data_IF_158861467131
#
_entry.id   IF_158861467131
#
_cell.length_a   1.000
_cell.length_b   1.000
_cell.length_c   1.000
_cell.angle_alpha   90.00
_cell.angle_beta   90.00
_cell.angle_gamma   90.00
#
_symmetry.space_group_name_H-M   'P 1'
#
loop_
_entity.id
_entity.type
_entity.pdbx_description
1 polymer ?
#
# COMPACT_ATOMS: atom_id res chain seq x y z
N UNK A 1 -16.35 -23.98 -26.77
CA UNK A 1 -15.45 -22.49 -25.76
C UNK A 1 -16.11 -21.30 -25.80
N UNK A 2 -16.87 -21.12 -24.68
CA UNK A 2 -17.74 -19.84 -24.78
C UNK A 2 -16.42 -18.84 -24.29
N UNK A 3 -16.44 -17.65 -25.04
CA UNK A 3 -15.82 -16.72 -23.82
C UNK A 3 -15.38 -16.30 -22.99
N UNK A 4 -16.38 -16.56 -22.21
CA UNK A 4 -16.09 -16.34 -20.28
C UNK A 4 -15.94 -17.83 -19.70
N UNK A 5 -14.93 -18.71 -20.54
CA UNK A 5 -14.35 -19.77 -19.98
C UNK A 5 -13.19 -19.21 -19.79
N UNK A 6 -12.58 -18.14 -19.82
CA UNK A 6 -10.91 -17.68 -19.41
C UNK A 6 -10.95 -17.86 -17.71
N UNK A 7 -10.21 -18.65 -17.53
CA UNK A 7 -9.85 -18.63 -15.88
C UNK A 7 -8.66 -18.01 -15.69
N UNK A 8 -9.37 -16.79 -14.64
CA UNK A 8 -7.93 -15.93 -14.07
C UNK A 8 -7.20 -16.35 -12.92
N UNK A 9 -6.33 -16.29 -12.46
CA UNK A 9 -5.64 -16.07 -11.06
C UNK A 9 -4.57 -15.20 -11.11
N UNK A 10 -4.52 -15.13 -9.62
CA UNK A 10 -3.79 -14.28 -8.67
C UNK A 10 -2.25 -14.40 -8.71
N UNK A 11 -1.24 -14.09 -9.23
CA UNK A 11 -0.10 -14.14 -9.81
C UNK A 11 1.28 -13.29 -9.06
N UNK A 12 0.65 -12.04 -8.78
CA UNK A 12 1.39 -11.37 -7.22
C UNK A 12 0.80 -10.56 -6.53
N UNK A 13 1.00 -10.00 -5.26
CA UNK A 13 0.58 -9.17 -4.45
C UNK A 13 1.24 -7.99 -4.31
N UNK A 14 0.72 -6.62 -3.65
CA UNK A 14 1.35 -5.72 -3.37
C UNK A 14 0.78 -5.05 -2.04
N UNK A 15 1.49 -4.74 -0.69
CA UNK A 15 0.61 -3.76 -0.02
C UNK A 15 1.61 -2.66 0.39
N UNK A 16 0.64 -1.62 0.76
CA UNK A 16 1.23 -0.48 1.60
C UNK A 16 0.10 -0.35 2.63
N UNK A 17 0.40 -0.40 3.80
CA UNK A 17 -0.59 -0.84 4.96
C UNK A 17 -0.25 0.62 6.12
N UNK A 18 -0.95 0.38 7.22
CA UNK A 18 -1.07 1.14 8.58
C UNK A 18 0.19 -0.43 9.37
N UNK A 19 -0.24 -1.14 8.95
CA UNK A 19 0.85 -2.27 9.73
C UNK A 19 1.88 -3.19 8.82
N UNK A 20 1.90 -2.84 7.99
CA UNK A 20 3.16 -3.67 7.07
C UNK A 20 3.45 -2.46 5.88
N UNK A 21 4.53 -2.27 5.17
CA UNK A 21 5.14 -1.59 3.81
C UNK A 21 5.04 -2.87 3.07
N UNK A 22 5.35 -4.10 2.80
CA UNK A 22 5.28 -5.29 2.12
C UNK A 22 4.25 -6.05 2.18
N UNK A 23 4.08 -7.18 1.68
CA UNK A 23 3.06 -8.47 1.65
C UNK A 23 3.38 -8.98 2.68
N UNK A 24 4.42 -9.25 2.97
CA UNK A 24 5.25 -10.14 3.90
C UNK A 24 5.22 -9.54 5.28
N UNK A 25 5.70 -8.39 5.48
CA UNK A 25 4.93 -7.58 7.08
C UNK A 25 4.01 -6.98 7.14
N UNK A 26 2.77 -7.29 5.95
CA UNK A 26 1.08 -7.11 6.07
C UNK A 26 0.62 -8.51 6.89
N UNK A 27 1.33 -9.05 6.06
CA UNK A 27 0.67 -10.44 6.60
C UNK A 27 0.87 -11.62 7.57
N UNK A 28 2.25 -10.95 8.35
CA UNK A 28 2.68 -11.30 9.38
C UNK A 28 2.20 -10.65 10.78
N UNK A 29 2.02 -9.23 10.44
CA UNK A 29 1.45 -8.07 11.33
C UNK A 29 0.05 -8.53 11.66
N UNK A 30 -0.82 -8.74 10.45
CA UNK A 30 -2.33 -9.32 10.56
C UNK A 30 -2.40 -10.41 10.99
N UNK A 31 -1.94 -11.64 10.70
CA UNK A 31 -1.89 -13.02 11.46
C UNK A 31 -1.61 -13.09 12.89
N UNK A 32 -0.47 -11.98 13.53
CA UNK A 32 -0.47 -11.78 14.74
C UNK A 32 -1.63 -10.64 15.71
N UNK A 33 -2.42 -10.33 14.98
CA UNK A 33 -3.07 -9.48 15.38
C UNK A 33 -2.90 -8.31 15.69
N UNK A 34 -2.04 -7.64 14.92
CA UNK A 34 -1.63 -6.14 15.35
C UNK A 34 -2.01 -5.13 14.89
N UNK A 35 -2.46 -4.16 15.91
CA UNK A 35 -3.42 -3.09 15.37
C UNK A 35 -2.72 -1.43 14.88
N UNK A 36 -2.62 -0.99 13.82
CA UNK A 36 -2.32 -0.45 12.90
C UNK A 36 -2.85 1.26 13.38
N UNK A 37 -3.81 1.21 14.34
CA UNK A 37 -4.74 2.50 14.53
C UNK A 37 -3.75 2.88 15.89
N UNK A 38 -3.71 4.84 15.89
CA UNK A 38 -2.96 5.10 16.76
C UNK A 38 -3.71 6.88 16.42
N UNK A 39 -3.09 7.74 17.58
CA UNK A 39 -3.32 9.17 17.53
C UNK A 39 -3.04 9.74 15.76
N UNK A 40 -3.85 10.36 15.72
CA UNK A 40 -3.72 11.14 13.85
C UNK A 40 -2.25 12.06 14.66
N UNK A 41 -1.11 11.82 13.41
CA UNK A 41 -0.13 12.27 13.49
C UNK A 41 0.17 13.62 12.34
N UNK A 42 -0.46 13.20 11.21
CA UNK A 42 -0.67 13.73 9.83
C UNK A 42 -1.06 15.54 9.80
N UNK A 43 -1.78 15.62 10.89
CA UNK A 43 -2.60 17.07 11.13
C UNK A 43 -2.64 17.50 12.64
N UNK A 44 -3.17 18.39 12.78
CA UNK A 44 -3.63 18.65 14.40
C UNK A 44 -4.81 18.17 14.33
N UNK A 45 -4.90 16.63 14.61
CA UNK A 45 -7.12 16.58 15.26
C UNK A 45 -7.10 17.27 16.76
N UNK A 46 -6.80 17.92 17.17
CA UNK A 46 -6.96 18.40 18.52
C UNK A 46 -8.33 18.80 18.74
N UNK A 47 -8.82 19.13 17.90
CA UNK A 47 -10.25 20.35 17.84
C UNK A 47 -11.52 19.06 17.54
N UNK A 48 -10.69 18.74 16.43
CA UNK A 48 -11.75 17.12 15.98
C UNK A 48 -12.13 15.93 17.17
N UNK A 49 -13.65 15.70 17.12
CA UNK A 49 -14.31 14.60 17.55
C UNK A 49 -13.45 13.11 17.51
N UNK A 50 -12.94 13.01 16.49
CA UNK A 50 -11.92 11.73 15.87
C UNK A 50 -10.81 12.21 16.18
N UNK A 51 -9.94 11.45 16.88
CA UNK A 51 -8.30 11.66 16.82
C UNK A 51 -7.82 10.67 16.95
N UNK A 52 -8.07 9.53 16.26
CA UNK A 52 -7.29 8.77 15.97
C UNK A 52 -7.32 7.76 14.63
N UNK A 53 -6.56 7.40 13.65
CA UNK A 53 -6.71 6.99 12.54
C UNK A 53 -5.73 5.92 12.84
N UNK A 54 -5.59 4.82 11.42
CA UNK A 54 -4.41 3.73 10.79
C UNK A 54 -3.49 4.39 9.88
N UNK A 55 -2.79 5.23 10.40
CA UNK A 55 -1.84 5.74 9.78
C UNK A 55 -0.65 4.91 8.83
N UNK A 56 -0.23 4.89 7.68
CA UNK A 56 0.93 4.53 6.62
C UNK A 56 1.94 5.46 7.70
N UNK A 57 2.66 4.60 8.28
CA UNK A 57 4.24 5.13 8.93
C UNK A 57 5.15 4.52 7.78
N UNK A 58 6.27 5.41 8.36
CA UNK A 58 7.51 5.20 7.89
C UNK A 58 7.57 5.12 6.02
N UNK A 59 6.75 5.47 5.41
CA UNK A 59 6.69 5.38 3.63
C UNK A 59 7.47 6.42 3.00
N UNK A 60 8.19 5.80 2.36
CA UNK A 60 9.27 6.91 1.28
C UNK A 60 9.15 6.61 0.23
N UNK A 61 7.69 7.87 -0.61
CA UNK A 61 7.62 7.43 -1.99
C UNK A 61 8.98 7.26 -2.80
N UNK A 62 9.97 8.10 -2.75
CA UNK A 62 11.14 8.09 -3.19
C UNK A 62 11.96 6.59 -3.67
N UNK A 63 11.66 5.48 -2.81
CA UNK A 63 11.73 4.58 -3.32
C UNK A 63 11.23 3.53 -4.23
N UNK A 64 10.07 4.12 -5.10
CA UNK A 64 9.30 3.41 -5.81
C UNK A 64 9.13 4.78 -7.24
N UNK A 65 9.57 5.89 -6.98
CA UNK A 65 9.09 6.69 -8.69
C UNK A 65 10.06 7.87 -8.32
N UNK A 66 10.54 8.75 -8.94
CA UNK A 66 11.40 9.58 -9.27
C UNK A 66 10.87 11.14 -8.11
N UNK A 67 11.66 11.38 -7.69
CA UNK A 67 11.31 12.82 -7.06
C UNK A 67 10.26 13.86 -7.59
N UNK A 68 10.49 14.18 -8.99
CA UNK A 68 9.37 14.90 -9.52
C UNK A 68 7.92 14.39 -9.77
N UNK A 69 7.72 12.88 -9.79
CA UNK A 69 6.70 12.27 -9.53
C UNK A 69 6.10 11.79 -8.35
N UNK A 70 6.98 11.59 -7.06
CA UNK A 70 6.86 11.90 -5.39
C UNK A 70 5.98 12.96 -5.23
N UNK A 71 6.67 14.17 -5.88
CA UNK A 71 6.14 15.33 -5.27
C UNK A 71 5.03 15.91 -6.26
N UNK A 72 4.48 15.17 -7.24
CA UNK A 72 3.22 15.47 -8.01
C UNK A 72 2.20 14.95 -7.36
N UNK A 73 2.68 13.77 -7.61
CA UNK A 73 1.28 12.75 -7.05
C UNK A 73 0.60 12.86 -5.54
N UNK A 74 -0.72 12.60 -5.30
CA UNK A 74 -1.50 12.66 -4.22
C UNK A 74 -0.64 11.11 -3.15
N UNK A 75 -0.65 11.74 -1.62
CA UNK A 75 -0.04 10.94 -0.88
C UNK A 75 -0.96 8.89 -1.38
N UNK A 76 -2.13 8.70 -1.90
CA UNK A 76 -2.62 8.04 -2.02
C UNK A 76 -2.15 7.23 -3.63
N UNK A 77 -2.13 8.31 -4.27
CA UNK A 77 -1.51 7.65 -5.58
C UNK A 77 -0.19 7.35 -5.61
N UNK A 78 0.35 8.11 -4.91
CA UNK A 78 1.94 7.19 -4.32
C UNK A 78 2.18 5.99 -3.44
N UNK A 79 1.10 5.60 -2.97
CA UNK A 79 0.99 3.99 -2.15
C UNK A 79 0.46 3.13 -3.46
N UNK A 80 -0.53 3.03 -4.55
CA UNK A 80 -1.36 2.73 -5.59
C UNK A 80 0.30 2.48 -6.57
N UNK A 81 0.99 3.55 -6.81
CA UNK A 81 1.98 3.13 -7.35
C UNK A 81 3.15 2.01 -6.74
N UNK A 82 3.47 2.34 -5.70
CA UNK A 82 4.66 1.84 -5.27
C UNK A 82 3.46 -0.14 -4.90
N UNK A 83 2.36 0.01 -4.32
CA UNK A 83 1.71 -1.41 -4.12
C UNK A 83 1.70 -1.96 -5.64
N UNK A 84 1.58 -1.62 -6.53
CA UNK A 84 1.63 -2.13 -8.08
C UNK A 84 2.81 -2.76 -8.35
N UNK A 85 4.01 -1.81 -8.41
CA UNK A 85 5.13 -2.30 -8.42
C UNK A 85 5.87 -3.47 -7.97
N UNK A 86 5.08 -3.32 -6.17
CA UNK A 86 5.60 -4.43 -5.60
C UNK A 86 4.78 -5.81 -6.37
N UNK A 87 3.20 -5.64 -6.58
CA UNK A 87 2.97 -6.68 -7.39
C UNK A 87 3.44 -7.38 -8.75
N UNK A 88 3.61 -6.32 -9.41
CA UNK A 88 4.26 -6.93 -10.74
C UNK A 88 5.74 -7.56 -10.75
N UNK A 89 6.34 -6.74 -9.69
CA UNK A 89 7.87 -8.05 -8.76
C UNK A 89 7.40 -9.19 -8.62
N UNK A 90 6.31 -9.26 -7.70
CA UNK A 90 5.96 -10.39 -6.91
C UNK A 90 5.54 -11.47 -7.88
N UNK A 91 4.65 -11.21 -9.31
CA UNK A 91 3.90 -11.71 -10.12
C UNK A 91 4.97 -12.21 -11.20
N UNK A 92 6.50 -11.57 -11.04
CA UNK A 92 7.94 -11.57 -12.03
C UNK A 92 7.37 -11.40 -13.57
N UNK A 93 6.66 -10.37 -13.41
CA UNK A 93 5.62 -10.18 -14.76
C UNK A 93 6.44 -8.27 -15.25
N UNK A 94 6.79 -8.76 -16.56
CA UNK A 94 7.51 -7.68 -17.53
C UNK A 94 6.45 -7.26 -18.44
N UNK A 95 5.89 -5.84 -18.25
CA UNK A 95 5.13 -5.03 -19.31
C UNK A 95 6.38 -4.09 -20.07
N UNK A 96 5.14 -4.42 -21.56
CA UNK A 96 5.93 -4.08 -22.60
C UNK A 96 5.28 -3.34 -23.27
#
# INVERSE_FOLDING_TARGET
MHPSDVRAVITGLGAITPIGLTVEEFWANLTAGVSGVDYITLFDASSLPVRIAAEVKGFDPTKFMDFKTARRFSRPAQFAVAASKMALEDAALTVN
#
